data_IF_482963400240
#
_entry.id   IF_482963400240
#
_cell.length_a   1.000
_cell.length_b   1.000
_cell.length_c   1.000
_cell.angle_alpha   90.00
_cell.angle_beta   90.00
_cell.angle_gamma   90.00
#
_symmetry.space_group_name_H-M   'P 1'
#
loop_
_entity.id
_entity.type
_entity.pdbx_description
1 polymer ?
#
# COMPACT_ATOMS: atom_id res chain seq x y z
N UNK A 1 -5.59 -14.40 3.45
CA UNK A 1 -5.51 -15.14 2.53
C UNK A 1 -4.30 -14.17 1.79
N UNK A 2 -3.19 -14.97 1.50
CA UNK A 2 -2.34 -13.86 0.08
C UNK A 2 -2.83 -14.26 -0.75
N UNK A 3 -3.49 -12.85 -1.42
CA UNK A 3 -3.60 -12.96 -2.99
C UNK A 3 -2.58 -12.33 -3.86
N UNK A 4 -1.53 -12.67 -4.16
CA UNK A 4 -0.35 -12.33 -4.97
C UNK A 4 -0.72 -11.80 -6.33
N UNK A 5 -1.90 -12.64 -6.87
CA UNK A 5 -2.96 -12.42 -8.01
C UNK A 5 -3.48 -10.96 -7.94
N UNK A 6 -4.62 -10.70 -6.64
CA UNK A 6 -4.89 -9.62 -6.36
C UNK A 6 -4.50 -8.20 -6.53
N UNK A 7 -3.45 -8.45 -5.68
CA UNK A 7 -2.62 -7.20 -5.42
C UNK A 7 -1.77 -7.12 -7.11
N UNK A 8 -1.36 -7.64 -8.04
CA UNK A 8 -0.73 -7.42 -9.20
C UNK A 8 -1.86 -6.73 -10.07
N UNK A 9 -3.33 -7.73 -9.87
CA UNK A 9 -4.39 -6.83 -11.02
C UNK A 9 -5.38 -5.84 -9.93
N UNK A 10 -5.01 -5.63 -8.86
CA UNK A 10 -5.19 -3.95 -8.16
C UNK A 10 -3.97 -2.87 -9.11
N UNK A 11 -2.66 -3.00 -8.79
CA UNK A 11 -1.92 -2.48 -9.17
C UNK A 11 -2.15 -2.47 -10.54
N UNK A 12 -2.26 -3.12 -11.24
CA UNK A 12 -2.19 -2.82 -13.02
C UNK A 12 -3.78 -2.03 -13.65
N UNK A 13 -4.69 -2.21 -12.59
CA UNK A 13 -5.64 -1.07 -12.44
C UNK A 13 -5.57 0.57 -12.50
N UNK A 14 -4.63 0.55 -11.46
CA UNK A 14 -3.71 0.96 -10.78
C UNK A 14 -3.13 2.71 -11.49
N UNK A 15 -2.47 1.67 -12.35
CA UNK A 15 -1.68 2.40 -13.67
C UNK A 15 -2.36 2.48 -14.38
N UNK A 16 -3.30 1.79 -14.69
CA UNK A 16 -4.56 2.40 -16.21
C UNK A 16 -5.77 3.28 -15.62
N UNK A 17 -4.45 3.60 -14.55
CA UNK A 17 -5.79 5.06 -14.07
C UNK A 17 -7.42 5.04 -13.16
N UNK A 18 -6.99 3.67 -12.64
CA UNK A 18 -8.34 3.48 -11.86
C UNK A 18 -8.06 4.06 -10.57
N UNK A 19 -8.63 4.95 -9.91
CA UNK A 19 -8.55 5.39 -8.51
C UNK A 19 -9.06 4.41 -7.33
N UNK A 20 -10.25 3.80 -7.90
CA UNK A 20 -10.98 2.67 -6.73
C UNK A 20 -9.98 1.64 -6.35
N UNK A 21 -9.40 0.89 -7.77
CA UNK A 21 -8.26 -0.04 -7.50
C UNK A 21 -7.05 0.29 -6.43
N UNK A 22 -6.62 1.57 -6.77
CA UNK A 22 -5.78 1.86 -5.55
C UNK A 22 -6.45 2.57 -4.12
N UNK A 23 -7.97 2.64 -4.04
CA UNK A 23 -8.42 2.63 -2.53
C UNK A 23 -8.87 0.84 -2.24
N UNK A 24 -8.52 0.04 -3.15
CA UNK A 24 -8.88 -1.33 -2.76
C UNK A 24 -7.76 -1.88 -2.33
N UNK A 25 -6.58 -1.44 -3.03
CA UNK A 25 -5.24 -1.76 -2.56
C UNK A 25 -5.15 -1.11 -1.05
N UNK A 26 -5.40 -0.05 -0.46
CA UNK A 26 -5.24 0.77 0.25
C UNK A 26 -6.01 0.11 1.67
N UNK A 27 -7.45 -0.13 1.17
CA UNK A 27 -8.10 -0.90 2.44
C UNK A 27 -7.52 -2.65 2.68
N UNK A 28 -7.01 -3.75 1.49
CA UNK A 28 -6.01 -4.25 1.71
C UNK A 28 -4.79 -4.37 2.72
N UNK A 29 -4.67 -3.25 2.77
CA UNK A 29 -3.13 -3.39 3.39
C UNK A 29 -3.10 -2.11 4.42
N UNK A 30 -3.88 -1.51 4.61
CA UNK A 30 -3.59 -0.17 5.53
C UNK A 30 -3.88 -0.95 7.20
N UNK A 31 -4.32 -1.48 7.48
CA UNK A 31 -4.55 -2.44 9.20
C UNK A 31 -3.15 -2.86 9.30
N UNK A 32 -2.40 -3.58 8.57
CA UNK A 32 -0.75 -4.33 8.36
C UNK A 32 0.22 -3.04 8.71
N UNK A 33 0.09 -1.67 7.65
CA UNK A 33 0.85 -0.98 7.77
C UNK A 33 0.82 0.44 9.11
N UNK A 34 -0.68 0.72 9.14
CA UNK A 34 -0.84 0.95 9.95
C UNK A 34 -0.27 0.53 11.86
N UNK A 35 -0.59 -1.23 12.06
CA UNK A 35 0.08 -1.29 13.16
C UNK A 35 1.96 -0.82 13.06
N UNK A 36 2.05 -1.73 11.91
CA UNK A 36 4.08 -1.33 12.29
C UNK A 36 4.26 -0.09 11.91
N UNK A 37 3.49 1.17 11.10
CA UNK A 37 3.68 2.61 11.97
C UNK A 37 3.82 2.82 13.19
N UNK A 38 2.36 2.49 13.53
CA UNK A 38 2.10 2.27 15.56
C UNK A 38 3.48 1.89 16.13
N UNK A 39 3.86 1.16 15.46
CA UNK A 39 5.07 0.29 16.73
C UNK A 39 6.26 0.54 16.36
N UNK A 40 6.60 1.64 15.58
CA UNK A 40 7.78 2.29 15.17
C UNK A 40 7.79 3.78 15.42
N UNK A 41 6.67 4.54 15.92
CA UNK A 41 6.64 6.13 16.20
C UNK A 41 6.50 6.20 17.68
N UNK A 42 7.13 6.94 18.36
CA UNK A 42 6.98 7.23 19.50
C UNK A 42 5.65 7.73 20.09
N UNK A 43 5.17 8.76 19.03
CA UNK A 43 3.63 9.33 19.94
C UNK A 43 2.84 8.96 18.90
N UNK A 44 1.81 7.98 19.15
CA UNK A 44 0.71 7.15 18.25
C UNK A 44 -0.45 8.47 17.15
N UNK A 45 -0.63 9.69 18.08
CA UNK A 45 -1.10 10.27 17.49
C UNK A 45 -0.79 10.94 15.61
N UNK A 46 0.70 10.80 15.52
CA UNK A 46 1.33 11.30 14.46
C UNK A 46 0.56 10.11 13.69
N UNK A 47 0.57 8.90 13.74
CA UNK A 47 0.68 7.45 12.81
C UNK A 47 -0.36 7.86 11.24
N UNK A 48 -1.29 8.34 11.46
CA UNK A 48 -2.40 8.62 10.59
C UNK A 48 -1.55 9.27 9.53
N UNK A 49 -0.49 10.69 9.82
CA UNK A 49 -0.47 11.26 9.09
C UNK A 49 0.88 10.33 8.01
N UNK A 50 1.46 10.03 9.37
CA UNK A 50 2.64 8.92 8.37
C UNK A 50 2.60 8.23 6.96
N UNK A 51 1.30 7.08 7.72
CA UNK A 51 0.48 6.52 6.86
C UNK A 51 -0.42 6.79 5.90
N UNK A 52 -0.63 8.41 5.77
CA UNK A 52 -1.10 8.85 4.67
C UNK A 52 0.12 9.13 3.67
N UNK A 53 1.40 9.53 4.08
CA UNK A 53 2.41 9.98 3.44
C UNK A 53 2.59 8.48 2.81
N UNK A 54 3.17 7.41 3.46
CA UNK A 54 3.20 6.09 2.98
C UNK A 54 2.56 5.58 1.64
N UNK A 55 1.21 6.15 1.70
CA UNK A 55 -0.01 5.59 0.46
C UNK A 55 0.64 6.72 -0.45
N UNK A 56 1.22 8.20 -0.07
CA UNK A 56 0.94 8.88 -1.63
C UNK A 56 2.51 8.62 -2.07
N UNK A 57 3.49 8.25 -1.28
CA UNK A 57 5.21 7.30 -1.60
C UNK A 57 4.63 5.86 -2.41
N UNK A 58 3.77 5.02 -2.29
CA UNK A 58 3.17 3.83 -2.76
C UNK A 58 2.94 4.29 -4.18
N UNK A 59 1.76 5.06 -4.20
CA UNK A 59 0.78 5.50 -5.15
C UNK A 59 1.93 5.77 -6.28
N UNK A 60 3.32 6.58 -6.05
CA UNK A 60 4.03 7.47 -6.93
C UNK A 60 4.85 6.17 -7.21
N UNK A 61 5.44 5.49 -6.47
CA UNK A 61 6.11 4.24 -6.47
C UNK A 61 5.81 3.07 -7.21
N UNK A 62 4.21 3.05 -7.71
CA UNK A 62 3.89 2.08 -8.07
C UNK A 62 4.20 1.96 -9.79
N UNK A 63 4.60 3.33 -10.34
CA UNK A 63 5.20 2.83 -11.90
C UNK A 63 6.17 1.97 -11.71
N UNK A 64 7.39 2.30 -11.41
CA UNK A 64 8.48 1.30 -11.20
C UNK A 64 8.70 -0.02 -10.53
N UNK A 65 7.42 -0.64 -9.81
CA UNK A 65 7.15 -1.62 -9.40
C UNK A 65 7.06 -2.95 -10.73
N UNK A 66 7.59 -4.05 -10.16
CA UNK A 66 7.79 -4.79 -10.85
C UNK A 66 6.56 -6.05 -10.22
N UNK A 67 5.45 -6.03 -10.96
CA UNK A 67 4.39 -6.77 -10.82
C UNK A 67 4.36 -8.29 -10.55
N UNK A 68 5.08 -8.57 -11.14
CA UNK A 68 5.97 -10.43 -10.93
C UNK A 68 6.44 -10.13 -9.45
N UNK A 69 6.71 -9.39 -8.62
CA UNK A 69 7.04 -9.64 -7.48
C UNK A 69 6.23 -9.63 -6.32
N UNK A 70 5.90 -10.16 -4.93
CA UNK A 70 5.27 -9.80 -3.72
C UNK A 70 4.60 -7.93 -3.62
N UNK A 71 3.77 -8.26 -3.93
CA UNK A 71 3.59 -6.65 -3.28
C UNK A 71 3.49 -6.18 -1.87
N UNK A 72 3.28 -7.19 -0.89
CA UNK A 72 3.25 -6.91 0.38
C UNK A 72 4.40 -7.02 1.24
N UNK A 73 5.76 -7.83 0.60
CA UNK A 73 6.84 -7.26 0.73
C UNK A 73 7.85 -6.41 0.56
N UNK A 74 7.38 -5.74 -0.60
CA UNK A 74 7.80 -4.42 -1.35
C UNK A 74 7.13 -3.70 -0.06
N UNK A 75 5.79 -3.53 0.19
CA UNK A 75 5.44 -2.06 1.03
C UNK A 75 5.64 -2.46 2.43
N UNK A 76 6.37 -3.55 3.15
CA UNK A 76 6.64 -3.21 4.39
C UNK A 76 8.04 -2.74 4.44
#
# INVERSE_FOLDING_TARGET
MNHPSEYARLISLTLAGSRDAFGELYEATIKDVYNTVYFLIREPSDAEDVVQEIYIQVYRSLEKFDVSRPFRPWLM
#
